data_IF_253502845717
#
_entry.id   IF_253502845717
#
_cell.length_a   1.000
_cell.length_b   1.000
_cell.length_c   1.000
_cell.angle_alpha   90.00
_cell.angle_beta   90.00
_cell.angle_gamma   90.00
#
_symmetry.space_group_name_H-M   'P 1'
#
loop_
_entity.id
_entity.type
_entity.pdbx_description
1 polymer ?
#
# COMPACT_ATOMS: atom_id res chain seq x y z
N UNK A 1 13.84 -41.82 52.79
CA UNK A 1 13.80 -42.22 51.90
C UNK A 1 12.87 -41.52 50.44
N UNK A 2 13.12 -41.80 49.62
CA UNK A 2 12.03 -41.24 48.20
C UNK A 2 12.48 -39.80 48.08
N UNK A 3 13.92 -39.73 47.44
CA UNK A 3 14.13 -39.28 46.52
C UNK A 3 13.40 -38.91 45.27
N UNK A 4 13.11 -37.91 44.34
CA UNK A 4 13.06 -38.12 42.95
C UNK A 4 11.92 -38.28 42.67
N UNK A 5 10.98 -37.02 41.75
CA UNK A 5 10.46 -37.31 41.51
C UNK A 5 9.35 -35.76 40.28
N UNK A 6 10.47 -35.31 39.70
CA UNK A 6 9.99 -34.46 38.54
C UNK A 6 9.95 -33.16 38.84
N UNK A 7 11.10 -32.58 38.49
CA UNK A 7 11.63 -31.21 38.08
C UNK A 7 10.23 -30.43 36.92
N UNK A 8 9.62 -29.82 37.10
CA UNK A 8 9.05 -28.94 36.28
C UNK A 8 9.68 -28.65 35.20
N UNK A 9 10.19 -29.23 34.49
CA UNK A 9 10.95 -28.71 33.25
C UNK A 9 10.30 -27.72 32.65
N UNK A 10 10.19 -26.25 32.77
CA UNK A 10 9.68 -25.31 31.72
C UNK A 10 9.83 -25.33 30.66
N UNK A 11 9.15 -26.09 29.48
CA UNK A 11 10.04 -26.14 28.23
C UNK A 11 8.67 -25.60 27.47
N UNK A 12 9.38 -24.38 26.96
CA UNK A 12 9.02 -24.22 25.57
C UNK A 12 7.88 -23.36 25.26
N UNK A 13 7.71 -22.09 25.61
CA UNK A 13 6.91 -21.22 25.77
C UNK A 13 7.44 -20.37 24.80
N UNK A 14 8.25 -20.50 23.66
CA UNK A 14 8.51 -19.71 22.49
C UNK A 14 8.24 -20.49 21.08
N UNK A 15 7.12 -20.41 20.66
CA UNK A 15 6.86 -21.06 19.16
C UNK A 15 5.16 -20.13 18.58
N UNK A 16 5.20 -18.99 19.10
CA UNK A 16 4.03 -18.51 18.84
C UNK A 16 4.24 -16.49 18.69
N UNK A 17 5.91 -16.66 17.79
CA UNK A 17 5.80 -15.14 16.75
C UNK A 17 5.70 -15.70 15.75
N UNK A 18 4.13 -16.37 15.50
CA UNK A 18 4.27 -16.43 13.89
C UNK A 18 3.66 -14.97 13.27
N UNK A 19 4.47 -14.03 13.20
CA UNK A 19 3.92 -13.16 12.37
C UNK A 19 3.49 -13.10 11.10
N UNK A 20 2.48 -13.97 11.18
CA UNK A 20 1.73 -13.90 9.85
C UNK A 20 2.02 -12.16 9.12
N UNK A 21 2.51 -12.21 8.29
CA UNK A 21 2.92 -10.62 8.06
C UNK A 21 2.11 -9.86 6.91
N UNK A 22 1.34 -9.60 6.96
CA UNK A 22 0.95 -8.31 5.89
C UNK A 22 2.21 -7.44 5.33
N UNK A 23 2.29 -7.62 3.84
CA UNK A 23 3.55 -6.73 3.53
C UNK A 23 3.56 -5.54 3.31
N UNK A 24 3.48 -3.99 3.44
CA UNK A 24 3.66 -3.36 3.50
C UNK A 24 5.00 -2.06 3.33
N UNK A 25 5.18 -2.12 2.36
CA UNK A 25 6.42 -1.26 2.11
C UNK A 25 6.31 0.04 1.19
N UNK A 26 7.46 1.11 1.22
CA UNK A 26 7.39 2.07 0.47
C UNK A 26 8.71 3.04 0.37
N UNK A 27 9.34 3.11 -1.33
CA UNK A 27 10.57 3.52 -1.46
C UNK A 27 10.23 5.09 -2.00
N UNK A 28 11.27 6.20 -1.64
CA UNK A 28 10.94 7.36 -2.22
C UNK A 28 12.76 8.04 -2.53
N UNK A 29 12.10 7.72 -3.82
CA UNK A 29 13.84 8.18 -4.19
C UNK A 29 14.08 9.93 -4.63
N UNK A 30 13.10 10.27 -4.85
CA UNK A 30 13.50 12.15 -4.50
C UNK A 30 11.84 12.58 -3.68
N UNK A 31 12.19 12.54 -2.26
CA UNK A 31 11.72 13.24 -1.55
C UNK A 31 11.20 15.03 -1.68
N UNK A 32 11.76 15.93 -2.09
CA UNK A 32 11.75 16.30 -2.17
C UNK A 32 10.78 17.27 -3.63
N UNK A 33 10.41 16.27 -4.51
CA UNK A 33 9.47 15.89 -5.34
C UNK A 33 8.39 15.76 -4.96
N UNK A 34 8.22 14.85 -3.89
CA UNK A 34 6.79 14.54 -3.02
C UNK A 34 6.55 15.88 -2.62
N UNK A 35 7.18 16.10 -1.38
CA UNK A 35 7.13 17.18 -0.80
C UNK A 35 6.55 18.83 -1.41
N UNK A 36 6.86 19.09 -2.81
CA UNK A 36 6.67 20.24 -3.37
C UNK A 36 5.51 20.30 -4.37
N UNK A 37 5.03 18.73 -4.78
CA UNK A 37 4.02 18.44 -5.22
C UNK A 37 2.87 19.35 -4.90
N UNK A 38 1.67 19.87 -5.35
CA UNK A 38 0.58 20.63 -5.43
C UNK A 38 -0.82 19.75 -5.91
N UNK A 39 -0.64 18.51 -6.42
CA UNK A 39 -1.58 18.16 -7.47
C UNK A 39 -0.51 17.14 -7.63
N UNK A 40 -2.46 15.56 -8.06
CA UNK A 40 -1.58 14.74 -8.63
C UNK A 40 -3.02 13.73 -9.03
N UNK A 41 -2.58 13.26 -10.12
CA UNK A 41 -3.72 12.42 -11.03
C UNK A 41 -3.55 10.68 -11.01
N UNK A 42 -4.02 10.07 -10.66
CA UNK A 42 -4.92 8.89 -10.38
C UNK A 42 -4.75 8.20 -11.51
N UNK A 43 -4.24 7.40 -12.65
CA UNK A 43 -4.23 6.79 -13.96
C UNK A 43 -5.47 5.07 -13.36
N UNK A 44 -6.72 5.35 -13.97
CA UNK A 44 -7.35 3.99 -13.81
C UNK A 44 -6.91 3.47 -14.89
N UNK A 45 -6.52 2.09 -14.53
CA UNK A 45 -5.91 1.38 -15.35
C UNK A 45 -7.79 0.24 -15.95
N UNK A 46 -7.96 0.89 -17.24
CA UNK A 46 -9.07 0.12 -17.46
C UNK A 46 -10.30 0.08 -16.85
N UNK A 47 -11.50 -0.91 -16.59
CA UNK A 47 -12.54 -1.23 -16.10
C UNK A 47 -12.51 -2.27 -14.64
N UNK A 48 -10.99 -2.54 -15.04
CA UNK A 48 -11.20 -3.90 -13.82
C UNK A 48 -10.99 -3.19 -12.30
N UNK A 49 -10.47 -2.07 -12.05
CA UNK A 49 -9.83 -1.84 -10.98
C UNK A 49 -10.23 -1.71 -9.71
N UNK A 50 -11.66 -2.12 -9.48
CA UNK A 50 -12.48 -2.05 -8.09
C UNK A 50 -12.75 -0.49 -7.62
N UNK A 51 -12.99 0.59 -7.56
CA UNK A 51 -12.22 1.98 -7.57
C UNK A 51 -10.71 2.20 -6.49
N UNK A 52 -9.87 1.46 -6.98
CA UNK A 52 -8.73 1.74 -5.99
C UNK A 52 -8.22 2.96 -6.92
N UNK A 53 -8.77 3.21 -7.68
CA UNK A 53 -8.12 4.75 -8.52
C UNK A 53 -8.58 5.83 -7.63
N UNK A 54 -10.46 5.76 -7.25
CA UNK A 54 -11.01 6.78 -6.16
C UNK A 54 -10.47 6.62 -4.78
N UNK A 55 -9.80 4.96 -4.32
CA UNK A 55 -9.29 5.52 -2.84
C UNK A 55 -8.08 5.76 -3.00
N UNK A 56 -7.27 5.78 -3.97
CA UNK A 56 -5.72 6.55 -3.70
C UNK A 56 -5.80 7.97 -4.26
N UNK A 57 -6.67 8.22 -4.86
CA UNK A 57 -7.55 9.36 -5.45
C UNK A 57 -7.65 10.29 -3.96
N UNK A 58 -8.42 10.12 -2.83
CA UNK A 58 -9.29 10.04 -1.53
C UNK A 58 -7.57 10.65 -0.96
N UNK A 59 -7.39 9.31 -1.14
CA UNK A 59 -5.60 9.40 -0.30
C UNK A 59 -4.51 10.22 -0.39
N UNK A 60 -4.34 10.74 -1.53
CA UNK A 60 -3.16 12.16 -1.78
C UNK A 60 -4.38 13.17 -1.88
N UNK A 61 -5.21 13.01 -1.56
CA UNK A 61 -5.85 14.21 -1.36
C UNK A 61 -5.95 14.80 0.20
N UNK A 62 -5.95 13.61 1.02
CA UNK A 62 -6.22 13.74 2.36
C UNK A 62 -4.60 14.62 3.01
N UNK A 63 -3.87 14.27 1.84
CA UNK A 63 -2.22 14.55 2.20
C UNK A 63 -2.27 16.33 1.56
N UNK A 64 -2.96 17.02 1.27
CA UNK A 64 -3.25 18.31 0.60
C UNK A 64 -3.49 18.53 -0.45
N UNK A 65 -3.12 17.42 -1.42
CA UNK A 65 -2.72 17.64 -2.91
C UNK A 65 -4.16 17.96 -3.52
N UNK A 66 -4.11 18.78 -4.59
CA UNK A 66 -5.74 18.70 -5.72
C UNK A 66 -5.23 17.17 -6.33
N UNK A 67 -6.16 16.17 -5.71
CA UNK A 67 -6.26 15.11 -6.83
C UNK A 67 -6.66 14.79 -7.69
N UNK A 68 -7.05 14.29 -8.78
CA UNK A 68 -8.04 13.83 -9.16
C UNK A 68 -7.66 12.42 -9.88
N UNK A 69 -9.03 11.44 -10.18
CA UNK A 69 -8.76 10.24 -11.44
C UNK A 69 -9.54 10.03 -12.76
N UNK A 70 -8.71 9.14 -13.25
CA UNK A 70 -9.47 9.40 -14.45
C UNK A 70 -8.97 8.49 -15.80
N UNK A 71 -9.20 8.22 -16.62
CA UNK A 71 -8.10 8.13 -18.00
C UNK A 71 -6.52 8.19 -18.27
N UNK A 72 -6.09 7.51 -18.84
CA UNK A 72 -4.50 7.38 -19.07
C UNK A 72 -4.72 9.54 -19.70
N UNK A 73 -5.65 9.58 -20.79
CA UNK A 73 -5.45 10.78 -21.53
C UNK A 73 -6.02 12.22 -20.69
N UNK A 74 -6.47 11.94 -18.83
CA UNK A 74 -6.93 12.91 -18.77
C UNK A 74 -5.90 13.62 -17.62
N UNK A 75 -4.59 12.79 -17.79
CA UNK A 75 -3.64 13.26 -16.74
C UNK A 75 -2.91 14.63 -16.97
N UNK A 76 -2.77 15.12 -17.78
CA UNK A 76 -2.31 16.22 -18.30
C UNK A 76 -2.19 17.49 -16.65
N UNK A 77 -1.12 18.02 -16.94
CA UNK A 77 -1.23 19.36 -16.26
C UNK A 77 -0.72 19.02 -14.33
N UNK A 78 -0.72 17.79 -14.08
CA UNK A 78 -0.78 17.36 -12.76
C UNK A 78 0.68 17.28 -12.59
N UNK A 79 1.43 17.91 -10.88
CA UNK A 79 2.67 17.62 -10.58
C UNK A 79 3.45 16.17 -10.48
N UNK A 80 2.53 14.84 -10.60
CA UNK A 80 2.23 13.63 -9.84
C UNK A 80 1.39 13.18 -10.77
N UNK A 81 2.30 11.93 -11.58
CA UNK A 81 1.11 11.10 -11.82
C UNK A 81 0.92 9.76 -11.12
N UNK A 82 -0.01 9.20 -11.31
CA UNK A 82 0.26 7.68 -10.11
C UNK A 82 -0.85 6.75 -10.81
N UNK A 83 0.35 5.50 -11.01
CA UNK A 83 -0.51 4.30 -11.52
C UNK A 83 -0.37 3.27 -10.81
N UNK A 84 -1.24 2.19 -10.66
CA UNK A 84 -1.51 1.07 -9.54
C UNK A 84 -1.95 -0.29 -10.54
N UNK A 85 -1.34 -1.32 -10.03
CA UNK A 85 -1.59 -2.57 -10.27
C UNK A 85 -2.05 -3.23 -8.94
N UNK A 86 -3.38 -3.29 -9.23
CA UNK A 86 -4.37 -4.27 -8.23
C UNK A 86 -4.38 -5.83 -8.75
N UNK A 87 -4.38 -6.24 -7.61
CA UNK A 87 -4.82 -8.16 -7.73
C UNK A 87 -5.87 -8.22 -6.63
N UNK A 88 -7.07 -8.81 -6.99
CA UNK A 88 -8.06 -9.45 -6.31
C UNK A 88 -7.82 -11.00 -6.72
N UNK A 89 -8.47 -11.72 -5.54
CA UNK A 89 -8.81 -12.96 -5.59
C UNK A 89 -10.37 -13.45 -4.74
N UNK A 90 -10.24 -14.54 -5.14
CA UNK A 90 -11.68 -14.85 -4.74
C UNK A 90 -11.50 -16.46 -4.28
N UNK A 91 -12.06 -16.30 -2.70
CA UNK A 91 -11.65 -17.79 -2.30
C UNK A 91 -13.10 -18.16 -1.33
N UNK A 92 -13.60 -17.64 -0.84
CA UNK A 92 -14.40 -17.48 0.48
C UNK A 92 -15.02 -15.81 0.37
N UNK A 93 -14.70 -14.76 -0.10
CA UNK A 93 -15.24 -13.23 -0.59
C UNK A 93 -14.04 -12.45 -1.44
N UNK A 94 -14.67 -11.56 -2.11
CA UNK A 94 -13.70 -10.68 -2.71
C UNK A 94 -12.65 -9.92 -2.21
N UNK A 95 -11.64 -10.00 -2.27
CA UNK A 95 -10.13 -9.49 -1.64
C UNK A 95 -9.31 -8.95 -2.32
N UNK A 96 -8.00 -7.45 -1.88
CA UNK A 96 -7.08 -7.32 -2.19
C UNK A 96 -6.10 -8.50 -2.06
N UNK A 97 -5.58 -9.01 -3.01
CA UNK A 97 -4.57 -9.91 -2.60
C UNK A 97 -3.08 -9.02 -2.59
N UNK A 98 -3.31 -8.06 -3.81
CA UNK A 98 -1.89 -7.24 -3.49
C UNK A 98 -2.30 -6.02 -4.72
N UNK A 99 -1.50 -4.66 -4.11
CA UNK A 99 -1.75 -3.41 -4.76
C UNK A 99 -0.08 -3.04 -5.19
N UNK A 100 -0.04 -2.57 -6.00
CA UNK A 100 1.58 -1.86 -6.65
C UNK A 100 0.99 -0.39 -6.98
N UNK A 101 1.87 0.80 -6.06
CA UNK A 101 1.55 1.89 -6.30
C UNK A 101 2.41 2.43 -7.10
N UNK A 102 2.97 3.30 -8.31
CA UNK A 102 3.82 4.02 -8.61
C UNK A 102 3.46 5.42 -8.27
N UNK A 103 4.61 6.28 -7.94
CA UNK A 103 4.20 8.12 -8.32
C UNK A 103 5.22 8.08 -9.11
N UNK A 104 5.01 9.03 -10.04
CA UNK A 104 5.87 9.75 -11.53
C UNK A 104 5.35 11.24 -11.34
N UNK A 105 6.85 11.89 -11.59
CA UNK A 105 7.12 13.10 -11.60
C UNK A 105 6.36 13.30 -12.56
N UNK A 106 5.53 14.37 -13.37
CA UNK A 106 5.17 14.45 -14.42
C UNK A 106 6.47 15.55 -15.25
N UNK A 107 7.23 16.71 -14.56
CA UNK A 107 8.17 17.05 -15.10
C UNK A 107 9.34 16.42 -15.98
N UNK A 108 9.62 15.09 -15.04
CA UNK A 108 10.72 14.83 -15.33
C UNK A 108 10.29 13.37 -16.00
N UNK A 109 9.32 12.48 -16.03
CA UNK A 109 8.80 11.74 -16.17
C UNK A 109 9.47 10.96 -15.53
N UNK A 110 10.08 10.76 -14.33
CA UNK A 110 10.85 9.58 -13.23
C UNK A 110 9.94 9.35 -12.76
N UNK A 111 9.87 7.83 -11.95
CA UNK A 111 9.34 7.50 -10.98
C UNK A 111 10.26 7.97 -9.77
N UNK A 112 9.58 8.80 -8.80
CA UNK A 112 10.14 9.42 -7.76
C UNK A 112 9.51 8.72 -6.30
N UNK A 113 8.54 7.86 -6.49
CA UNK A 113 8.37 6.84 -5.05
C UNK A 113 7.22 5.60 -6.32
N UNK A 114 7.79 4.22 -5.11
CA UNK A 114 7.08 3.79 -5.11
C UNK A 114 6.26 2.99 -3.41
N UNK A 115 4.98 2.31 -3.51
CA UNK A 115 4.65 1.51 -2.45
C UNK A 115 3.42 0.26 -3.01
N UNK A 116 3.62 -0.77 -2.43
CA UNK A 116 2.93 -1.98 -2.28
C UNK A 116 2.52 -2.64 -0.83
N UNK A 117 1.63 -3.20 -1.40
CA UNK A 117 0.67 -3.88 -0.52
C UNK A 117 0.71 -5.52 -0.89
N UNK A 118 1.09 -6.62 -0.13
CA UNK A 118 0.81 -8.10 -0.34
C UNK A 118 0.15 -8.72 0.72
N UNK A 119 -0.90 -9.25 0.37
CA UNK A 119 -1.95 -10.47 1.83
C UNK A 119 -1.35 -11.49 1.56
N UNK A 120 -1.12 -11.90 3.05
CA UNK A 120 -0.79 -13.38 3.09
C UNK A 120 -1.69 -13.97 3.61
N UNK A 121 -1.26 -15.74 3.20
CA UNK A 121 -3.04 -16.66 3.12
C UNK A 121 -3.48 -16.54 4.39
N UNK A 122 -2.78 -16.35 5.32
CA UNK A 122 -3.54 -16.29 6.59
C UNK A 122 -4.35 -15.12 7.30
N UNK A 123 -4.29 -13.44 6.67
CA UNK A 123 -4.33 -12.47 6.80
C UNK A 123 -6.05 -12.30 6.21
N UNK A 124 -7.02 -12.75 6.56
CA UNK A 124 -8.46 -12.61 5.96
C UNK A 124 -8.60 -12.05 4.98
N UNK A 125 -9.63 -10.37 4.89
CA UNK A 125 -10.28 -9.90 4.00
C UNK A 125 -9.63 -8.44 3.60
N UNK A 126 -8.66 -8.08 3.77
CA UNK A 126 -8.35 -6.69 3.66
C UNK A 126 -9.44 -5.31 3.38
N UNK A 127 -9.53 -4.27 3.82
CA UNK A 127 -10.33 -3.41 3.15
C UNK A 127 -9.29 -2.52 2.02
N UNK A 128 -9.40 -2.02 1.05
CA UNK A 128 -8.71 -1.92 -0.19
C UNK A 128 -8.57 -0.65 0.25
N UNK A 129 -9.45 0.32 0.43
CA UNK A 129 -9.59 1.96 0.72
C UNK A 129 -9.12 2.05 1.91
N UNK A 130 -8.60 1.29 2.89
CA UNK A 130 -8.08 1.48 3.87
C UNK A 130 -6.22 1.17 3.87
N UNK A 131 -5.96 0.09 2.92
CA UNK A 131 -4.62 0.00 2.16
C UNK A 131 -4.26 0.70 1.73
N UNK A 132 -4.74 1.29 0.33
CA UNK A 132 -4.40 2.50 0.07
C UNK A 132 -3.88 3.68 0.58
N UNK A 133 -5.14 4.21 1.41
CA UNK A 133 -4.56 5.23 2.46
C UNK A 133 -3.16 4.62 3.13
N UNK A 134 -3.14 3.60 3.74
CA UNK A 134 -1.70 3.00 4.64
C UNK A 134 -0.51 3.12 3.50
N UNK A 135 -1.13 2.87 2.12
CA UNK A 135 0.19 3.01 1.29
C UNK A 135 0.78 4.13 0.83
N UNK A 136 -0.36 5.02 0.61
CA UNK A 136 0.10 6.51 0.75
C UNK A 136 0.02 7.37 1.90
N UNK A 137 -0.12 7.23 3.21
CA UNK A 137 0.57 7.60 4.22
C UNK A 137 2.19 6.91 4.41
N UNK A 138 2.60 5.95 3.86
CA UNK A 138 3.72 5.10 3.70
C UNK A 138 4.60 6.22 2.61
N UNK A 139 4.20 6.41 1.76
CA UNK A 139 4.87 7.14 0.57
C UNK A 139 5.67 8.60 1.55
N UNK A 140 4.51 9.53 2.23
CA UNK A 140 4.38 10.75 2.74
C UNK A 140 5.24 10.54 3.78
N UNK A 141 5.11 9.56 4.64
CA UNK A 141 6.15 9.38 5.63
C UNK A 141 7.56 9.39 5.63
N UNK A 142 8.03 8.57 4.48
CA UNK A 142 9.11 8.56 3.89
C UNK A 142 9.82 9.38 3.47
N UNK A 143 8.89 10.63 2.96
CA UNK A 143 9.29 11.53 2.23
C UNK A 143 9.68 12.65 2.91
N UNK A 144 9.53 12.55 4.02
CA UNK A 144 9.32 13.55 5.21
C UNK A 144 10.99 13.45 6.45
#
# INVERSE_FOLDING_TARGET
MNLIARTVSVVSAAFLAASCSETRNATVSQPSVIKSARSAYVVKPGDSSRDVEVFLKDAFAKKGLRAQAGPQSGKGGADLHVTFVDRWHWDMAMYLRTLDVSVIDNRSGKEVANAMYRNSALHGYPDARKTSEELVDLIFQKAH
#
